data_IF_479262731699
#
_entry.id   IF_479262731699
#
_cell.length_a   1.000
_cell.length_b   1.000
_cell.length_c   1.000
_cell.angle_alpha   90.00
_cell.angle_beta   90.00
_cell.angle_gamma   90.00
#
_symmetry.space_group_name_H-M   'P 1'
#
loop_
_entity.id
_entity.type
_entity.pdbx_description
1 polymer ?
#
# COMPACT_ATOMS: atom_id res chain seq x y z
N UNK A 1 -10.09 -23.95 -27.79
CA UNK A 1 -10.18 -22.65 -26.08
C UNK A 1 -9.85 -23.71 -24.74
N UNK A 2 -8.75 -24.02 -24.53
CA UNK A 2 -7.81 -25.01 -23.65
C UNK A 2 -8.29 -24.63 -22.07
N UNK A 3 -8.83 -25.53 -21.73
CA UNK A 3 -9.60 -26.34 -20.84
C UNK A 3 -8.38 -25.34 -19.02
N UNK A 4 -8.18 -23.72 -19.54
CA UNK A 4 -7.83 -23.42 -17.79
C UNK A 4 -9.17 -23.47 -17.34
N UNK A 5 -8.81 -24.66 -15.65
CA UNK A 5 -9.61 -24.61 -14.85
C UNK A 5 -9.96 -22.78 -14.28
N UNK A 6 -11.17 -22.99 -14.39
CA UNK A 6 -11.51 -21.37 -13.70
C UNK A 6 -11.10 -21.53 -12.30
N UNK A 7 -10.07 -21.04 -12.21
CA UNK A 7 -9.70 -20.47 -10.79
C UNK A 7 -10.67 -19.37 -10.25
N UNK A 8 -11.00 -20.17 -8.58
CA UNK A 8 -11.70 -19.05 -7.70
C UNK A 8 -11.06 -18.35 -6.96
N UNK A 9 -11.52 -16.99 -7.39
CA UNK A 9 -10.83 -15.66 -6.50
C UNK A 9 -10.06 -16.27 -4.88
N UNK A 10 -10.77 -17.01 -4.34
CA UNK A 10 -10.29 -17.66 -3.04
C UNK A 10 -8.53 -18.21 -3.18
N UNK A 11 -8.60 -18.79 -4.09
CA UNK A 11 -7.51 -19.69 -4.44
C UNK A 11 -6.18 -18.54 -4.54
N UNK A 12 -6.33 -17.39 -5.32
CA UNK A 12 -5.28 -16.45 -5.43
C UNK A 12 -5.37 -14.77 -4.44
N UNK A 13 -6.36 -15.31 -3.85
CA UNK A 13 -6.83 -14.01 -2.98
C UNK A 13 -5.74 -13.78 -2.07
N UNK A 14 -4.92 -12.02 -1.99
CA UNK A 14 -3.40 -11.75 -1.18
C UNK A 14 -2.20 -12.84 -1.53
N UNK A 15 -2.28 -13.79 -2.39
CA UNK A 15 -1.22 -14.24 -3.17
C UNK A 15 -0.07 -13.61 -3.24
N UNK A 16 -0.05 -12.12 -3.72
CA UNK A 16 1.44 -11.37 -3.78
C UNK A 16 1.29 -10.17 -2.31
N UNK A 17 0.91 -11.17 -1.02
CA UNK A 17 0.83 -10.45 0.34
C UNK A 17 1.55 -11.25 1.32
N UNK A 18 2.74 -10.82 1.79
CA UNK A 18 3.31 -11.83 2.85
C UNK A 18 2.38 -11.41 4.26
N UNK A 19 1.02 -11.82 4.05
CA UNK A 19 -0.01 -11.49 4.91
C UNK A 19 0.01 -12.65 5.96
N UNK A 20 -1.05 -13.18 6.76
CA UNK A 20 -1.41 -13.84 8.12
C UNK A 20 -0.93 -15.35 7.81
N UNK A 21 -1.10 -16.18 6.13
CA UNK A 21 -0.88 -17.10 6.36
C UNK A 21 0.79 -17.40 5.96
N UNK A 22 0.94 -16.76 4.74
CA UNK A 22 2.21 -16.53 4.21
C UNK A 22 3.28 -16.69 5.23
N UNK A 23 3.14 -15.55 6.41
CA UNK A 23 3.76 -15.68 7.41
C UNK A 23 3.69 -16.70 8.29
N UNK A 24 2.74 -17.92 8.37
CA UNK A 24 2.38 -18.77 9.25
C UNK A 24 3.10 -19.85 8.42
N UNK A 25 3.44 -20.17 7.62
CA UNK A 25 4.10 -20.80 6.85
C UNK A 25 5.88 -20.55 6.74
N UNK A 26 5.94 -19.20 6.75
CA UNK A 26 7.36 -19.16 6.86
C UNK A 26 8.29 -18.98 7.84
N UNK A 27 7.44 -18.75 8.94
CA UNK A 27 7.93 -18.37 10.27
C UNK A 27 7.87 -19.26 10.88
N UNK A 28 8.88 -19.63 12.05
CA UNK A 28 8.67 -20.12 13.32
C UNK A 28 7.51 -20.15 14.03
N UNK A 29 6.57 -21.16 14.55
CA UNK A 29 5.33 -20.47 15.36
C UNK A 29 5.51 -19.83 16.47
N UNK A 30 6.51 -19.84 17.31
CA UNK A 30 6.72 -18.69 18.18
C UNK A 30 6.87 -17.62 17.95
N UNK A 31 8.09 -17.30 16.76
CA UNK A 31 8.03 -16.09 16.18
C UNK A 31 6.82 -15.22 15.67
N UNK A 32 6.00 -15.95 14.76
CA UNK A 32 5.03 -15.78 14.27
C UNK A 32 3.74 -15.36 15.21
N UNK A 33 3.70 -15.96 16.58
CA UNK A 33 2.72 -15.89 17.69
C UNK A 33 3.20 -14.59 18.28
N UNK A 34 4.56 -14.30 18.62
CA UNK A 34 5.43 -13.19 19.07
C UNK A 34 5.23 -11.73 18.23
N UNK A 35 4.99 -12.12 16.80
CA UNK A 35 4.81 -10.50 15.56
C UNK A 35 3.59 -10.40 16.11
N UNK A 36 2.40 -11.43 16.49
CA UNK A 36 1.09 -11.42 16.38
C UNK A 36 0.51 -10.55 17.92
N UNK A 37 1.31 -11.07 18.52
CA UNK A 37 1.41 -10.19 20.02
C UNK A 37 1.55 -9.07 20.08
N UNK A 38 2.32 -9.11 19.46
CA UNK A 38 3.67 -7.24 19.55
C UNK A 38 2.70 -6.35 18.71
N UNK A 39 2.16 -6.72 17.37
CA UNK A 39 1.20 -5.89 16.65
C UNK A 39 0.14 -5.54 17.45
N UNK A 40 -0.70 -6.32 17.84
CA UNK A 40 -1.95 -6.73 18.46
C UNK A 40 -2.17 -5.60 19.77
N UNK A 41 -0.61 -5.62 20.47
CA UNK A 41 -0.50 -4.80 21.61
C UNK A 41 0.31 -3.47 21.18
N UNK A 42 0.41 -3.18 19.91
CA UNK A 42 1.33 -1.67 19.52
C UNK A 42 2.78 -1.52 20.52
N UNK A 43 3.43 -2.53 20.49
CA UNK A 43 4.99 -2.72 20.91
C UNK A 43 5.72 -2.79 19.91
N UNK A 44 6.52 -2.23 20.37
CA UNK A 44 8.01 -1.85 19.46
C UNK A 44 8.41 -3.53 19.22
N UNK A 45 8.83 -3.94 17.96
CA UNK A 45 9.59 -5.19 17.34
C UNK A 45 10.43 -5.54 17.85
N UNK A 46 10.87 -6.53 18.97
CA UNK A 46 12.22 -6.91 19.44
C UNK A 46 13.69 -7.36 17.72
N UNK A 47 14.69 -7.05 17.86
CA UNK A 47 15.23 -6.99 16.68
C UNK A 47 15.26 -8.65 16.67
N UNK A 48 15.34 -9.68 17.27
CA UNK A 48 15.53 -11.45 17.46
C UNK A 48 14.49 -11.73 16.35
N UNK A 49 12.82 -11.52 17.02
CA UNK A 49 11.96 -11.38 16.19
C UNK A 49 12.00 -10.82 14.90
N UNK A 50 12.52 -9.69 14.34
CA UNK A 50 12.88 -8.56 13.47
C UNK A 50 13.56 -9.74 12.53
N UNK A 51 14.80 -10.11 12.93
CA UNK A 51 16.04 -10.91 11.83
C UNK A 51 15.36 -12.35 11.22
N UNK A 52 14.51 -12.54 12.33
CA UNK A 52 14.29 -13.76 11.65
C UNK A 52 12.56 -13.37 10.63
N UNK A 53 12.15 -12.41 10.71
CA UNK A 53 11.01 -12.04 10.09
C UNK A 53 11.40 -11.42 8.60
N UNK A 54 12.53 -10.71 9.06
CA UNK A 54 12.73 -10.46 7.67
C UNK A 54 13.69 -11.39 6.73
N UNK A 55 13.99 -12.24 7.06
CA UNK A 55 14.77 -13.55 6.42
C UNK A 55 13.51 -14.35 5.77
N UNK A 56 12.57 -14.61 6.47
CA UNK A 56 11.67 -15.33 6.59
C UNK A 56 10.70 -14.58 4.70
N UNK A 57 10.06 -13.02 5.17
CA UNK A 57 9.98 -12.00 3.93
C UNK A 57 10.51 -12.07 2.83
N UNK A 58 12.25 -12.23 2.90
CA UNK A 58 13.11 -12.08 2.09
C UNK A 58 12.73 -13.65 1.17
N UNK A 59 13.06 -14.20 1.83
CA UNK A 59 12.53 -15.89 1.05
C UNK A 59 11.45 -16.13 0.59
N UNK A 60 10.52 -15.86 0.80
CA UNK A 60 8.97 -15.67 0.36
C UNK A 60 9.32 -14.53 -0.95
N UNK A 61 9.78 -13.46 -0.50
CA UNK A 61 9.70 -12.80 -1.98
C UNK A 61 10.58 -12.95 -3.04
N UNK A 62 12.14 -13.48 -3.01
CA UNK A 62 12.76 -14.47 -4.11
C UNK A 62 11.97 -15.18 -4.59
N UNK A 63 11.23 -16.35 -3.85
CA UNK A 63 10.51 -17.36 -4.57
C UNK A 63 9.56 -16.75 -5.58
N UNK A 64 9.13 -15.99 -5.23
CA UNK A 64 8.23 -15.23 -6.38
C UNK A 64 8.81 -14.19 -7.38
N UNK A 65 9.99 -14.27 -7.09
CA UNK A 65 10.94 -13.29 -8.35
C UNK A 65 11.33 -11.56 -8.15
N UNK A 66 11.01 -11.63 -6.50
CA UNK A 66 11.71 -10.37 -6.23
C UNK A 66 13.39 -10.73 -6.32
N UNK A 67 13.96 -9.02 -6.93
CA UNK A 67 15.04 -8.84 -6.65
C UNK A 67 15.76 -8.11 -6.08
N UNK A 68 14.55 -7.18 -5.74
CA UNK A 68 14.50 -5.73 -5.24
C UNK A 68 13.70 -5.69 -3.88
N UNK A 69 14.01 -4.88 -2.67
CA UNK A 69 13.05 -4.28 -1.84
C UNK A 69 12.62 -3.08 -2.41
N UNK A 70 11.60 -1.97 -1.28
CA UNK A 70 11.50 -0.73 -1.44
C UNK A 70 10.70 -0.90 0.58
N UNK A 71 11.23 0.31 0.88
CA UNK A 71 10.40 0.82 1.93
C UNK A 71 9.29 1.51 1.28
N UNK A 72 8.03 1.29 1.00
CA UNK A 72 7.04 1.87 0.30
C UNK A 72 6.13 2.60 1.10
N UNK A 73 6.26 3.88 0.93
CA UNK A 73 5.26 4.96 1.89
C UNK A 73 4.79 6.60 1.07
N UNK A 74 4.04 7.28 1.81
CA UNK A 74 3.79 8.20 0.68
C UNK A 74 3.89 9.90 1.82
N UNK A 75 5.22 10.28 1.31
CA UNK A 75 5.25 11.84 2.16
C UNK A 75 3.90 12.53 1.38
N UNK A 76 4.28 13.75 2.41
CA UNK A 76 3.36 15.36 2.22
C UNK A 76 3.46 15.78 0.87
N UNK A 77 4.00 15.05 -0.20
CA UNK A 77 4.21 15.28 -1.65
C UNK A 77 3.21 14.77 -2.31
N UNK A 78 2.32 13.82 -2.32
CA UNK A 78 0.93 13.54 -3.02
C UNK A 78 0.80 12.51 -3.33
N UNK A 79 1.97 12.03 -3.44
CA UNK A 79 2.43 10.77 -4.21
C UNK A 79 3.35 9.41 -3.54
N UNK A 80 3.17 8.08 -3.92
CA UNK A 80 4.21 7.06 -3.37
C UNK A 80 5.49 7.69 -3.52
N UNK A 81 6.28 7.36 -2.61
CA UNK A 81 7.93 7.22 -2.80
C UNK A 81 8.61 5.66 -2.71
N UNK A 82 9.03 5.62 -3.55
CA UNK A 82 9.86 4.14 -3.76
C UNK A 82 11.66 4.50 -3.90
N UNK A 83 12.49 3.83 -2.95
CA UNK A 83 14.08 3.61 -3.52
C UNK A 83 13.74 2.28 -3.32
N UNK A 84 14.55 1.45 -4.60
CA UNK A 84 14.61 -0.07 -4.85
C UNK A 84 15.91 -0.20 -4.30
N UNK A 85 16.19 -1.39 -3.36
CA UNK A 85 17.00 -1.58 -3.32
C UNK A 85 17.76 -2.97 -3.08
N UNK A 86 18.76 -3.85 -3.74
CA UNK A 86 18.76 -5.39 -4.15
C UNK A 86 18.56 -6.09 -2.41
N UNK A 87 18.10 -7.05 -2.80
CA UNK A 87 18.96 -8.02 -1.71
C UNK A 87 20.28 -8.42 -1.85
N UNK A 88 20.64 -8.35 -2.99
CA UNK A 88 22.51 -8.86 -3.35
C UNK A 88 23.15 -7.73 -2.42
N UNK A 89 23.99 -8.64 -1.69
CA UNK A 89 25.19 -7.79 -0.46
C UNK A 89 26.56 -8.36 -1.31
N UNK A 90 27.48 -7.98 -1.28
CA UNK A 90 29.02 -8.50 -0.98
C UNK A 90 29.50 -8.56 0.79
N UNK A 91 30.04 -9.84 0.79
CA UNK A 91 30.90 -10.19 1.83
C UNK A 91 32.21 -9.40 2.29
N UNK A 92 33.05 -9.22 3.04
CA UNK A 92 34.28 -8.90 3.11
C UNK A 92 35.37 -9.30 2.30
N UNK A 93 34.98 -10.74 2.14
CA UNK A 93 36.06 -11.79 1.36
C UNK A 93 35.56 -11.92 0.01
N UNK A 94 34.32 -11.26 -0.36
CA UNK A 94 34.13 -11.24 -1.64
C UNK A 94 33.27 -12.02 -2.04
N UNK A 95 32.35 -12.41 -1.04
CA UNK A 95 31.35 -13.75 -1.89
C UNK A 95 29.99 -13.18 -1.87
N UNK A 96 29.25 -13.36 -2.77
CA UNK A 96 27.96 -12.48 -3.33
C UNK A 96 26.78 -13.21 -2.42
N UNK A 97 26.03 -12.79 -1.88
CA UNK A 97 24.57 -13.10 -1.47
C UNK A 97 23.44 -12.56 -1.36
N UNK A 98 22.56 -12.65 -1.16
CA UNK A 98 21.53 -12.65 -1.33
C UNK A 98 21.09 -12.17 0.36
N UNK A 99 20.98 -10.98 0.80
CA UNK A 99 20.39 -10.46 2.44
C UNK A 99 19.61 -9.93 2.66
N UNK A 100 18.61 -9.74 3.90
CA UNK A 100 17.79 -8.56 4.43
C UNK A 100 17.67 -9.05 5.29
N UNK A 101 18.53 -7.62 6.23
CA UNK A 101 18.17 -8.23 8.26
C UNK A 101 17.45 -7.29 8.49
N UNK A 102 17.29 -8.20 9.88
CA UNK A 102 15.87 -7.28 10.88
C UNK A 102 16.43 -5.55 10.80
N UNK A 103 17.63 -5.27 10.97
CA UNK A 103 17.70 -3.50 10.94
C UNK A 103 17.30 -3.09 9.70
N UNK A 104 17.73 -3.67 8.41
CA UNK A 104 16.88 -3.07 7.46
C UNK A 104 15.25 -3.36 6.66
N UNK A 105 14.54 -4.08 7.74
CA UNK A 105 12.98 -4.04 8.04
C UNK A 105 12.77 -2.62 8.61
N UNK A 106 13.25 -3.11 10.03
CA UNK A 106 12.89 -2.12 10.97
C UNK A 106 13.22 -0.81 10.71
N UNK A 107 14.23 -0.33 10.27
CA UNK A 107 14.84 1.14 10.08
C UNK A 107 15.64 1.70 8.89
N UNK A 108 14.85 2.00 7.63
CA UNK A 108 15.65 2.16 6.73
C UNK A 108 15.95 3.28 7.22
N UNK A 109 17.38 3.59 6.09
CA UNK A 109 17.92 5.11 5.66
C UNK A 109 17.21 5.52 4.24
N UNK A 110 16.33 5.59 4.06
CA UNK A 110 15.83 6.42 2.46
C UNK A 110 17.26 7.72 2.38
N UNK A 111 17.65 7.89 1.03
CA UNK A 111 18.52 9.22 0.95
C UNK A 111 17.48 10.04 0.54
N UNK A 112 16.84 10.95 1.78
CA UNK A 112 15.41 11.98 1.87
C UNK A 112 16.25 13.05 1.29
N UNK A 113 17.10 13.31 1.11
CA UNK A 113 18.15 15.30 0.92
C UNK A 113 17.02 15.77 -0.06
N UNK A 114 16.50 14.95 -0.95
CA UNK A 114 15.56 15.97 -2.03
C UNK A 114 13.91 15.94 -1.78
N UNK A 115 13.65 15.04 -0.60
CA UNK A 115 12.01 15.47 -0.26
C UNK A 115 12.14 17.32 0.18
N UNK A 116 10.79 18.04 -0.40
CA UNK A 116 10.24 19.05 -0.04
C UNK A 116 10.39 18.87 1.41
N UNK A 117 10.73 20.08 2.25
CA UNK A 117 10.60 20.05 3.20
C UNK A 117 10.02 21.61 4.20
N UNK A 118 9.40 22.29 2.88
CA UNK A 118 8.43 23.07 3.43
C UNK A 118 8.95 24.19 4.18
N UNK A 119 10.68 24.31 3.62
CA UNK A 119 11.46 25.54 4.73
C UNK A 119 11.96 24.97 5.88
N UNK A 120 11.09 24.01 6.56
CA UNK A 120 11.97 23.37 7.96
C UNK A 120 13.57 23.47 8.36
N UNK A 121 14.22 22.80 7.30
CA UNK A 121 15.53 21.60 7.34
C UNK A 121 16.38 22.50 6.31
N UNK A 122 17.73 22.60 7.13
CA UNK A 122 18.91 22.33 6.32
C UNK A 122 19.43 21.54 5.26
N UNK A 123 19.85 20.93 4.40
CA UNK A 123 20.42 19.96 3.46
C UNK A 123 21.09 19.10 4.17
N UNK A 124 21.98 19.14 5.48
CA UNK A 124 22.32 18.20 6.31
C UNK A 124 21.34 17.56 7.57
N UNK A 125 20.80 18.37 7.64
CA UNK A 125 19.83 17.55 8.66
C UNK A 125 18.60 16.53 7.55
N UNK A 126 18.42 16.95 6.32
CA UNK A 126 17.61 16.03 6.00
C UNK A 126 17.40 15.04 5.82
N UNK A 127 17.97 14.04 6.72
CA UNK A 127 18.44 13.01 7.09
C UNK A 127 16.89 12.45 7.70
N UNK A 128 15.84 11.45 6.83
CA UNK A 128 14.54 10.72 7.11
C UNK A 128 15.12 8.99 7.54
N UNK A 129 14.08 8.98 8.09
CA UNK A 129 14.28 7.49 8.81
C UNK A 129 12.81 6.61 8.16
N UNK A 130 12.72 5.29 7.47
CA UNK A 130 11.42 4.70 7.35
C UNK A 130 11.51 3.97 8.92
N UNK A 131 10.66 3.00 9.26
CA UNK A 131 10.14 2.05 10.12
C UNK A 131 8.89 1.44 9.67
N UNK A 132 9.27 0.23 9.48
CA UNK A 132 8.07 -0.87 8.79
C UNK A 132 7.01 -0.71 9.50
N UNK A 133 5.62 -0.79 9.24
CA UNK A 133 4.62 -1.09 10.08
C UNK A 133 3.88 -2.37 9.73
N UNK A 134 3.66 -2.64 10.52
CA UNK A 134 3.61 -4.46 10.70
C UNK A 134 1.77 -4.44 10.96
N UNK A 135 1.17 -3.37 11.11
CA UNK A 135 -0.58 -3.84 10.56
C UNK A 135 -0.60 -3.57 9.61
N UNK A 136 0.07 -3.06 8.63
CA UNK A 136 -0.05 -3.26 6.81
C UNK A 136 0.95 -4.37 6.47
N UNK A 137 0.37 -5.43 5.32
CA UNK A 137 1.65 -6.70 5.13
C UNK A 137 1.98 -6.04 4.20
N UNK A 138 3.59 -6.46 4.01
CA UNK A 138 4.45 -6.52 2.82
C UNK A 138 4.01 -6.99 1.55
N UNK A 139 3.74 -6.62 0.44
CA UNK A 139 3.72 -6.91 -0.16
C UNK A 139 4.57 -7.04 -2.12
N UNK A 140 3.91 -7.84 -2.98
CA UNK A 140 4.80 -8.20 -4.03
C UNK A 140 4.19 -6.97 -5.43
N UNK A 141 5.02 -5.81 -5.65
CA UNK A 141 4.71 -5.28 -6.81
C UNK A 141 5.22 -5.64 -8.38
N UNK A 142 4.50 -6.00 -8.96
CA UNK A 142 5.01 -6.28 -10.45
C UNK A 142 5.58 -5.17 -10.92
N UNK A 143 6.44 -5.05 -11.50
CA UNK A 143 7.52 -3.97 -12.09
C UNK A 143 8.45 -4.82 -13.08
N UNK A 144 8.01 -4.35 -14.89
CA UNK A 144 8.64 -4.63 -15.72
C UNK A 144 8.79 -6.01 -16.37
N UNK A 145 9.99 -6.76 -15.73
CA UNK A 145 9.81 -8.06 -16.15
C UNK A 145 10.05 -8.91 -14.81
N UNK A 146 10.35 -8.86 -13.60
CA UNK A 146 10.35 -9.00 -11.96
C UNK A 146 9.26 -8.56 -10.97
N UNK A 147 9.50 -8.58 -9.62
CA UNK A 147 8.92 -8.20 -8.90
C UNK A 147 9.78 -7.08 -7.60
N UNK A 148 8.88 -6.64 -7.34
CA UNK A 148 9.61 -5.63 -6.08
C UNK A 148 8.99 -5.89 -4.73
N UNK A 149 9.62 -6.55 -3.69
CA UNK A 149 9.36 -6.41 -1.79
C UNK A 149 9.01 -4.76 -1.48
N UNK A 150 7.26 -4.44 -1.45
CA UNK A 150 6.90 -3.58 -1.01
C UNK A 150 6.95 -3.78 0.26
N UNK A 151 7.60 -2.85 1.49
CA UNK A 151 7.60 -2.74 2.51
C UNK A 151 6.99 -1.57 3.04
N UNK A 152 5.60 -1.79 3.79
CA UNK A 152 4.71 -0.38 4.30
C UNK A 152 5.46 0.35 5.40
N UNK A 153 5.60 1.08 5.35
CA UNK A 153 6.75 1.85 6.17
C UNK A 153 5.89 3.36 6.39
N UNK A 154 6.06 3.99 7.60
CA UNK A 154 6.01 5.19 8.27
C UNK A 154 7.14 6.10 7.61
N UNK A 155 7.42 7.30 7.57
CA UNK A 155 8.66 8.28 6.99
C UNK A 155 8.65 9.17 8.60
N UNK A 156 9.78 9.37 9.23
CA UNK A 156 9.93 10.69 9.87
C UNK A 156 11.32 10.78 10.11
N UNK A 157 11.57 12.36 10.10
CA UNK A 157 12.40 13.46 10.36
C UNK A 157 13.67 12.55 11.66
N UNK A 158 14.58 13.51 11.12
CA UNK A 158 15.56 12.76 12.35
C UNK A 158 15.22 13.38 13.51
N UNK A 159 14.49 14.32 13.80
CA UNK A 159 13.93 15.17 14.86
C UNK A 159 12.46 14.37 15.30
N UNK A 160 12.08 13.30 14.91
CA UNK A 160 10.93 12.46 14.88
C UNK A 160 9.60 13.44 14.42
N UNK A 161 9.69 14.09 13.46
CA UNK A 161 8.63 15.06 12.95
C UNK A 161 7.87 14.17 11.78
N UNK A 162 6.63 13.99 11.83
CA UNK A 162 6.15 12.72 10.35
C UNK A 162 6.16 13.87 9.11
N UNK A 163 6.78 13.01 7.97
CA UNK A 163 7.17 13.45 7.39
C UNK A 163 6.48 12.70 5.82
N UNK A 164 5.57 12.03 6.52
CA UNK A 164 4.09 11.27 5.58
C UNK A 164 2.64 11.46 6.05
N UNK A 165 2.00 10.58 5.18
CA UNK A 165 0.30 10.71 5.55
C UNK A 165 0.34 9.82 6.74
N UNK A 166 0.93 8.50 6.61
CA UNK A 166 0.81 7.38 7.71
C UNK A 166 0.67 7.59 8.84
N UNK A 167 2.47 8.89 9.15
CA UNK A 167 2.17 8.58 11.00
C UNK A 167 0.93 9.47 11.49
N UNK A 168 0.39 10.42 10.61
CA UNK A 168 -0.38 11.82 11.51
C UNK A 168 -1.72 10.32 11.59
N UNK A 169 -1.92 9.90 10.52
CA UNK A 169 -3.06 8.46 10.59
C UNK A 169 -3.09 7.72 11.80
N UNK A 170 -2.10 7.37 11.97
CA UNK A 170 -2.18 5.61 12.77
C UNK A 170 -1.81 7.19 14.58
N UNK A 171 -1.39 8.22 14.26
CA UNK A 171 -1.61 8.91 15.61
C UNK A 171 -3.23 9.50 15.99
N UNK A 172 -3.85 9.85 14.66
CA UNK A 172 -5.45 10.12 14.94
C UNK A 172 -6.27 9.13 14.86
N UNK A 173 -5.70 7.67 14.69
CA UNK A 173 -6.77 6.39 15.11
C UNK A 173 -6.35 6.20 16.61
N UNK A 174 -5.39 6.25 17.11
CA UNK A 174 -4.44 5.98 18.58
C UNK A 174 -5.75 7.28 19.66
N UNK A 175 -5.39 8.54 19.20
CA UNK A 175 -5.99 9.45 19.90
C UNK A 175 -7.90 9.31 19.70
N UNK A 176 -8.54 8.93 18.92
CA UNK A 176 -9.94 8.09 19.00
C UNK A 176 -10.43 7.08 19.59
N UNK A 177 -9.24 5.81 19.63
CA UNK A 177 -9.26 4.85 20.12
C UNK A 177 -9.35 5.61 21.55
N UNK A 178 -8.19 6.17 22.41
CA UNK A 178 -7.92 6.57 23.75
C UNK A 178 -9.47 7.28 24.13
N UNK A 179 -10.13 8.24 23.15
CA UNK A 179 -11.05 8.69 23.64
C UNK A 179 -12.14 8.12 24.07
N UNK A 180 -12.54 7.19 22.82
CA UNK A 180 -13.77 5.95 22.97
C UNK A 180 -13.42 5.26 23.69
N UNK A 181 -12.58 4.60 24.40
CA UNK A 181 -12.09 3.95 26.17
C UNK A 181 -12.86 4.31 26.89
N UNK A 182 -12.26 5.76 27.06
CA UNK A 182 -12.93 6.77 28.37
C UNK A 182 -14.75 7.12 28.23
N UNK A 183 -15.16 6.73 26.80
CA UNK A 183 -16.75 7.11 26.85
C UNK A 183 -17.30 6.10 27.66
N UNK A 184 -16.70 4.62 26.57
CA UNK A 184 -17.01 3.87 27.44
C UNK A 184 -17.29 2.76 28.58
N UNK A 185 -16.12 3.31 29.56
CA UNK A 185 -16.02 3.20 30.72
C UNK A 185 -16.72 4.20 31.51
N UNK A 186 -17.47 5.54 31.04
CA UNK A 186 -18.28 6.16 31.46
C UNK A 186 -19.35 5.66 31.52
N UNK A 187 -19.75 4.76 30.56
CA UNK A 187 -21.24 4.34 29.85
C UNK A 187 -21.01 2.95 30.51
N UNK A 188 -20.51 2.29 31.58
CA UNK A 188 -19.84 0.90 32.16
C UNK A 188 -19.76 0.16 31.39
N UNK A 189 -19.21 0.27 30.48
CA UNK A 189 -18.35 -0.80 29.42
C UNK A 189 -16.91 -0.98 29.58
N UNK A 190 -16.58 -1.79 31.37
CA UNK A 190 -15.34 -1.82 31.49
C UNK A 190 -14.69 -3.08 30.29
N UNK A 191 -13.24 -2.88 30.46
CA UNK A 191 -12.24 -4.11 29.54
C UNK A 191 -11.88 -4.32 28.20
N UNK A 192 -12.48 -2.83 27.70
CA UNK A 192 -11.87 -2.30 26.43
C UNK A 192 -10.80 -1.55 26.40
N UNK A 193 -9.54 -2.53 25.86
CA UNK A 193 -8.65 -1.97 25.68
C UNK A 193 -7.99 -1.31 24.37
N UNK A 194 -8.86 -1.56 23.49
CA UNK A 194 -8.69 -0.60 22.01
C UNK A 194 -10.36 -0.55 21.63
N UNK A 195 -10.08 0.51 20.59
CA UNK A 195 -11.52 0.64 19.61
C UNK A 195 -10.69 0.49 18.10
N UNK A 196 -11.28 0.05 17.22
CA UNK A 196 -10.92 0.20 15.71
C UNK A 196 -11.80 1.22 14.75
N UNK A 197 -11.17 1.64 14.05
CA UNK A 197 -11.93 2.87 13.24
C UNK A 197 -12.19 1.76 11.97
N UNK A 198 -12.91 1.66 11.25
CA UNK A 198 -12.98 1.35 9.72
C UNK A 198 -12.87 2.46 8.80
N UNK A 199 -12.42 2.27 7.59
CA UNK A 199 -12.70 2.84 6.20
C UNK A 199 -13.25 1.94 5.30
N UNK A 200 -14.53 2.69 4.56
CA UNK A 200 -14.75 1.93 3.19
C UNK A 200 -14.48 2.98 2.06
N UNK A 201 -13.18 2.93 1.08
CA UNK A 201 -13.43 4.23 -0.01
C UNK A 201 -13.66 3.58 -1.12
N UNK A 202 -15.03 5.08 -1.19
CA UNK A 202 -15.74 4.77 -2.37
C UNK A 202 -15.01 5.15 -3.90
N UNK A 203 -13.91 4.80 -4.37
CA UNK A 203 -13.15 5.27 -5.58
C UNK A 203 -13.52 5.76 -6.46
N UNK A 204 -13.97 6.85 -7.22
CA UNK A 204 -14.40 6.86 -8.50
C UNK A 204 -13.35 7.76 -9.03
N UNK A 205 -13.25 7.85 -10.77
CA UNK A 205 -12.05 7.80 -11.69
C UNK A 205 -13.16 8.26 -13.22
N UNK A 206 -12.17 8.53 -14.02
CA UNK A 206 -12.51 8.94 -15.29
C UNK A 206 -11.80 7.45 -16.30
N UNK A 207 -12.45 7.33 -17.09
CA UNK A 207 -11.67 6.64 -18.22
C UNK A 207 -11.46 7.64 -19.32
N UNK A 208 -10.33 7.84 -19.96
CA UNK A 208 -9.81 8.39 -21.18
C UNK A 208 -9.05 7.56 -22.76
N UNK A 209 -9.64 7.57 -23.71
CA UNK A 209 -8.66 6.46 -24.59
C UNK A 209 -7.33 7.13 -24.62
N UNK A 210 -5.96 6.67 -24.33
CA UNK A 210 -4.90 6.96 -24.45
C UNK A 210 -4.48 7.64 -25.86
N UNK A 211 -5.16 7.39 -26.91
CA UNK A 211 -5.07 8.06 -28.21
C UNK A 211 -5.79 9.89 -28.03
N UNK A 212 -6.73 9.72 -27.40
CA UNK A 212 -7.21 11.27 -27.38
C UNK A 212 -6.52 11.78 -26.23
N UNK A 213 -5.95 11.12 -24.64
CA UNK A 213 -5.31 11.58 -23.64
C UNK A 213 -4.10 11.98 -24.27
N UNK A 214 -3.25 11.62 -25.14
CA UNK A 214 -1.98 12.27 -25.58
C UNK A 214 -2.41 13.27 -26.81
N UNK A 215 -3.37 13.51 -27.28
CA UNK A 215 -3.69 14.47 -27.98
C UNK A 215 -4.04 15.73 -27.14
N UNK A 216 -4.21 15.55 -25.77
CA UNK A 216 -4.69 17.06 -25.06
C UNK A 216 -3.44 17.56 -23.89
N UNK A 217 -2.21 18.80 -24.69
CA UNK A 217 -1.59 18.81 -23.54
C UNK A 217 -1.81 19.15 -22.46
N UNK A 218 -3.16 19.35 -22.23
CA UNK A 218 -3.55 20.34 -20.84
C UNK A 218 -4.15 18.99 -20.12
N UNK A 219 -4.51 17.99 -20.47
CA UNK A 219 -4.46 16.91 -19.49
C UNK A 219 -3.58 16.13 -19.06
N UNK A 220 -2.50 16.17 -19.83
CA UNK A 220 -1.17 15.11 -19.47
C UNK A 220 -0.48 16.04 -18.47
N UNK A 221 -0.55 17.52 -18.99
CA UNK A 221 0.52 17.76 -17.67
C UNK A 221 -0.56 18.47 -16.39
N UNK A 222 -1.54 18.96 -16.55
CA UNK A 222 -2.43 18.73 -15.13
C UNK A 222 -3.02 18.40 -14.91
N UNK A 223 -3.74 16.89 -15.52
CA UNK A 223 -4.93 16.02 -15.15
C UNK A 223 -5.70 16.23 -15.05
N UNK A 224 -6.24 17.75 -15.87
CA UNK A 224 -7.40 18.07 -15.85
C UNK A 224 -7.26 18.76 -17.45
N UNK A 225 -8.57 19.05 -18.01
CA UNK A 225 -8.83 19.90 -19.00
C UNK A 225 -8.91 21.69 -18.46
N UNK A 226 -7.94 22.47 -19.27
CA UNK A 226 -8.07 23.70 -19.30
C UNK A 226 -8.98 24.46 -20.19
N UNK A 227 -9.18 24.08 -21.23
CA UNK A 227 -10.52 24.67 -22.32
C UNK A 227 -10.73 23.05 -22.81
N UNK A 228 -11.90 23.85 -22.98
CA UNK A 228 -13.09 23.01 -23.80
C UNK A 228 -14.73 23.63 -23.84
N UNK A 229 -15.22 23.21 -24.62
CA UNK A 229 -16.74 23.45 -24.71
C UNK A 229 -17.46 22.87 -23.47
N UNK A 230 -18.45 22.78 -22.99
CA UNK A 230 -18.95 21.99 -22.11
C UNK A 230 -19.33 20.34 -22.97
N UNK A 231 -19.86 19.60 -22.15
CA UNK A 231 -19.81 17.96 -23.09
C UNK A 231 -21.32 18.48 -23.43
N UNK A 232 -21.75 17.56 -24.36
CA UNK A 232 -22.94 17.47 -25.78
C UNK A 232 -24.03 17.18 -24.45
N UNK A 233 -23.59 16.67 -23.53
CA UNK A 233 -24.55 15.63 -22.65
C UNK A 233 -23.55 16.27 -21.51
N UNK A 234 -24.48 17.04 -20.15
CA UNK A 234 -23.90 16.76 -18.83
C UNK A 234 -24.47 15.48 -17.68
N UNK A 235 -24.36 15.60 -16.31
CA UNK A 235 -25.08 15.29 -15.05
C UNK A 235 -26.66 15.04 -15.40
N UNK A 236 -27.54 14.87 -16.38
CA UNK A 236 -28.59 15.00 -16.62
C UNK A 236 -29.24 13.56 -16.93
N UNK A 237 -28.51 12.60 -17.15
CA UNK A 237 -29.15 11.54 -17.72
C UNK A 237 -28.77 10.39 -16.50
N UNK A 238 -30.14 10.31 -16.14
CA UNK A 238 -29.92 9.04 -15.39
C UNK A 238 -30.20 8.03 -15.93
N UNK A 239 -30.07 7.49 -17.26
CA UNK A 239 -30.21 6.22 -17.95
C UNK A 239 -28.25 6.08 -17.80
N UNK A 240 -27.24 6.48 -17.45
CA UNK A 240 -26.24 6.22 -17.76
C UNK A 240 -25.67 5.35 -16.30
N UNK A 241 -26.33 6.17 -14.95
CA UNK A 241 -25.75 5.29 -13.80
C UNK A 241 -26.70 4.07 -13.55
N UNK A 242 -25.80 3.48 -13.41
CA UNK A 242 -26.05 1.94 -13.18
C UNK A 242 -26.69 1.06 -14.56
N UNK A 243 -26.22 1.89 -15.48
CA UNK A 243 -26.09 1.25 -16.79
C UNK A 243 -25.48 0.23 -17.55
N UNK A 244 -25.47 0.18 -18.98
CA UNK A 244 -24.18 -1.24 -19.03
C UNK A 244 -23.01 -0.67 -19.37
N UNK A 245 -21.94 -1.44 -18.49
CA UNK A 245 -20.77 -0.87 -19.10
C UNK A 245 -20.25 -1.70 -20.24
N UNK A 246 -19.56 -0.56 -20.34
CA UNK A 246 -19.24 -0.95 -22.06
C UNK A 246 -18.04 -1.76 -21.77
N UNK A 247 -17.60 -3.18 -23.02
CA UNK A 247 -16.72 -4.19 -22.78
C UNK A 247 -15.17 -4.07 -22.64
N UNK A 248 -14.84 -2.78 -23.38
CA UNK A 248 -13.54 -2.25 -23.01
C UNK A 248 -13.46 -1.81 -21.80
N UNK A 249 -14.24 -1.12 -21.20
CA UNK A 249 -14.33 -0.57 -19.52
C UNK A 249 -14.58 -1.99 -18.90
N UNK A 250 -15.38 -2.68 -19.33
CA UNK A 250 -15.54 -3.98 -18.26
C UNK A 250 -14.08 -4.66 -18.31
N UNK A 251 -13.74 -5.36 -19.74
CA UNK A 251 -12.11 -6.02 -19.30
C UNK A 251 -11.06 -5.68 -18.38
N UNK A 252 -11.18 -3.88 -18.66
CA UNK A 252 -9.96 -3.43 -17.72
C UNK A 252 -10.38 -3.19 -16.24
N UNK A 253 -11.81 -3.43 -15.78
CA UNK A 253 -12.14 -3.68 -14.50
C UNK A 253 -11.89 -4.99 -14.02
N UNK A 254 -12.16 -5.58 -14.77
CA UNK A 254 -11.94 -7.46 -14.50
C UNK A 254 -10.38 -7.20 -14.39
N UNK A 255 -9.43 -6.65 -15.19
CA UNK A 255 -8.01 -6.71 -14.91
C UNK A 255 -7.40 -6.27 -13.48
N UNK A 256 -7.84 -4.93 -13.63
CA UNK A 256 -7.78 -4.40 -11.89
C UNK A 256 -8.31 -4.85 -10.80
N UNK A 257 -9.53 -5.46 -11.11
CA UNK A 257 -9.99 -6.64 -9.77
C UNK A 257 -8.88 -7.61 -9.47
N UNK A 258 -8.10 -8.27 -10.55
CA UNK A 258 -7.33 -9.56 -10.66
C UNK A 258 -6.35 -8.95 -10.11
N UNK A 259 -5.87 -8.02 -10.01
CA UNK A 259 -4.88 -7.63 -9.62
C UNK A 259 -5.08 -6.81 -8.17
N UNK A 260 -6.12 -6.66 -7.51
CA UNK A 260 -6.74 -6.09 -6.43
C UNK A 260 -6.61 -7.26 -5.88
N UNK A 261 -7.24 -8.27 -5.86
CA UNK A 261 -7.68 -9.26 -5.25
C UNK A 261 -5.84 -10.20 -5.26
N UNK A 262 -4.98 -10.07 -6.02
CA UNK A 262 -3.72 -10.47 -5.87
C UNK A 262 -2.96 -10.21 -4.67
N UNK A 263 -3.11 -8.94 -4.70
CA UNK A 263 -2.57 -8.01 -3.16
C UNK A 263 -3.61 -8.09 -2.41
N UNK A 264 -4.75 -8.48 -1.63
CA UNK A 264 -5.30 -9.16 -0.76
C UNK A 264 -6.63 -7.66 -0.60
N UNK A 265 -6.78 -7.08 -1.98
CA UNK A 265 -7.84 -5.65 -1.88
C UNK A 265 -8.95 -6.30 -2.23
N UNK A 266 -9.79 -5.88 -1.22
CA UNK A 266 -11.33 -6.93 -1.56
C UNK A 266 -12.47 -5.86 -2.09
N UNK A 267 -11.90 -5.67 -3.73
CA UNK A 267 -13.17 -5.08 -4.54
C UNK A 267 -13.70 -5.75 -4.79
N UNK A 268 -15.51 -5.42 -4.76
CA UNK A 268 -16.17 -5.64 -4.06
C UNK A 268 -17.32 -5.45 -5.55
N UNK A 269 -17.66 -3.77 -5.70
CA UNK A 269 -18.97 -3.23 -6.42
C UNK A 269 -17.66 -2.22 -7.11
N UNK A 270 -18.57 -2.39 -8.89
CA UNK A 270 -17.79 -1.34 -10.08
C UNK A 270 -19.16 -1.48 -10.44
N UNK A 271 -19.22 0.19 -11.07
CA UNK A 271 -20.64 0.55 -11.96
C UNK A 271 -19.89 1.82 -12.63
N UNK A 272 -21.05 1.90 -13.80
CA UNK A 272 -20.98 3.16 -14.36
C UNK A 272 -21.02 4.54 -13.45
N UNK A 273 -20.77 5.61 -13.35
CA UNK A 273 -21.03 7.18 -12.55
C UNK A 273 -21.83 7.73 -13.10
N UNK A 274 -22.39 8.98 -12.99
CA UNK A 274 -23.44 10.08 -13.78
C UNK A 274 -23.05 10.88 -14.40
N UNK A 275 -21.31 11.01 -14.98
CA UNK A 275 -20.65 12.00 -15.60
C UNK A 275 -20.08 10.51 -16.69
N UNK A 276 -20.63 11.11 -18.18
CA UNK A 276 -19.70 10.18 -19.24
C UNK A 276 -18.43 9.85 -19.17
N UNK A 277 -17.87 8.36 -19.14
CA UNK A 277 -16.69 7.86 -19.17
C UNK A 277 -16.45 7.99 -17.72
N UNK A 278 -17.34 8.21 -16.96
CA UNK A 278 -16.86 7.87 -14.86
C UNK A 278 -17.19 6.84 -14.77
N UNK A 279 -16.63 6.27 -13.71
CA UNK A 279 -17.12 5.14 -12.96
C UNK A 279 -16.72 4.82 -11.80
N UNK A 280 -17.09 3.86 -11.30
CA UNK A 280 -16.27 3.47 -9.68
C UNK A 280 -15.98 2.38 -9.11
N UNK A 281 -15.11 2.25 -8.22
CA UNK A 281 -15.18 0.75 -7.46
C UNK A 281 -14.28 1.07 -5.76
N UNK A 282 -15.46 0.30 -5.45
CA UNK A 282 -15.50 0.14 -3.77
C UNK A 282 -15.28 -1.71 -3.37
N UNK A 283 -14.48 -1.69 -2.20
CA UNK A 283 -14.31 -2.88 -1.18
C UNK A 283 -15.49 -3.02 -0.42
#
# INVERSE_FOLDING_TARGET
MSNESKKTVTSYYGALTFGTEAMSERLPKEVFKALQETVKAGKKLPADIAGVVAHGMKEWAMENGATHYTHWFQPMTGSTAEKHDAFLTTQMDGTVIERFSGEQLIQGEPDASSFPSGGMRSTFEARGYTAWDPTSPAFLMKGGKGMTLCIPTVFISYHGEALDEKTPLLRSMSAVSNSAIKLLETLGVTGVTKVNTYAGPEQEYFLIDKKFYSQRPDLVMSGRTLLGALPPKGQQLEDHYFGSIPDRVLAFMQEVEEELYLLGIPAKTRHNEVAPHQFEIAP
#
